data_IF_626784080726
#
_entry.id   IF_626784080726
#
_cell.length_a   1.000
_cell.length_b   1.000
_cell.length_c   1.000
_cell.angle_alpha   90.00
_cell.angle_beta   90.00
_cell.angle_gamma   90.00
#
_symmetry.space_group_name_H-M   'P 1'
#
loop_
_entity.id
_entity.type
_entity.pdbx_description
1 polymer ?
#
# COMPACT_ATOMS: atom_id res chain seq x y z
N UNK A 1 -24.85 8.59 -76.94
CA UNK A 1 -23.71 9.60 -77.33
C UNK A 1 -22.55 9.01 -76.14
N UNK A 2 -21.58 9.03 -77.28
CA UNK A 2 -19.79 8.90 -76.48
C UNK A 2 -19.33 8.22 -75.46
N UNK A 3 -19.08 6.96 -75.79
CA UNK A 3 -17.43 6.66 -76.27
C UNK A 3 -16.11 7.33 -74.88
N UNK A 4 -15.57 6.20 -74.31
CA UNK A 4 -14.45 5.71 -74.85
C UNK A 4 -12.91 6.58 -74.06
N UNK A 5 -12.35 5.63 -73.39
CA UNK A 5 -10.78 5.50 -73.13
C UNK A 5 -10.53 6.94 -71.93
N UNK A 6 -9.39 6.49 -71.11
CA UNK A 6 -8.12 5.62 -71.04
C UNK A 6 -7.46 5.70 -69.98
N UNK A 7 -6.52 4.56 -69.95
CA UNK A 7 -6.04 3.87 -68.99
C UNK A 7 -4.66 4.42 -69.10
N UNK A 8 -3.73 4.89 -67.13
CA UNK A 8 -2.45 4.74 -67.90
C UNK A 8 -2.12 6.28 -66.97
N UNK A 9 -0.67 6.54 -66.02
CA UNK A 9 -0.18 7.45 -65.39
C UNK A 9 -0.38 8.53 -65.01
N UNK A 10 -0.58 8.84 -63.64
CA UNK A 10 0.78 9.12 -62.82
C UNK A 10 0.90 8.48 -61.42
N UNK A 11 1.67 7.86 -61.35
CA UNK A 11 2.53 7.72 -59.94
C UNK A 11 3.54 9.17 -59.56
N UNK A 12 3.11 9.98 -58.36
CA UNK A 12 4.01 10.57 -57.29
C UNK A 12 3.13 11.41 -56.87
N UNK A 13 2.85 11.08 -55.38
CA UNK A 13 3.49 11.95 -54.38
C UNK A 13 3.08 10.64 -52.92
N UNK A 14 4.43 10.02 -52.33
CA UNK A 14 4.34 9.34 -51.62
C UNK A 14 5.52 10.49 -50.93
N UNK A 15 5.29 10.84 -49.95
CA UNK A 15 6.16 12.22 -49.19
C UNK A 15 5.56 12.31 -47.98
N UNK A 16 6.18 11.07 -47.24
CA UNK A 16 6.68 11.64 -45.82
C UNK A 16 6.07 12.50 -45.20
N UNK A 17 5.60 12.45 -44.15
CA UNK A 17 5.23 13.18 -42.56
C UNK A 17 5.48 11.51 -42.04
N UNK A 18 6.60 11.01 -41.37
CA UNK A 18 7.46 10.53 -40.54
C UNK A 18 7.29 11.35 -39.22
N UNK A 19 5.99 11.56 -38.65
CA UNK A 19 5.97 12.25 -37.41
C UNK A 19 7.19 11.18 -36.29
N UNK A 20 8.14 11.17 -36.44
CA UNK A 20 9.25 11.15 -35.03
C UNK A 20 8.37 11.33 -33.99
N UNK A 21 7.16 10.53 -33.52
CA UNK A 21 7.11 10.58 -32.12
C UNK A 21 8.57 9.96 -31.27
N UNK A 22 9.07 10.83 -30.58
CA UNK A 22 10.12 10.87 -30.00
C UNK A 22 9.40 9.93 -28.63
N UNK A 23 9.77 9.21 -28.69
CA UNK A 23 9.76 8.66 -27.65
C UNK A 23 9.82 8.98 -26.49
N UNK A 24 9.59 9.45 -25.12
CA UNK A 24 10.10 9.66 -23.85
C UNK A 24 11.09 8.65 -23.67
N UNK A 25 12.57 8.86 -23.56
CA UNK A 25 13.31 8.45 -22.87
C UNK A 25 13.23 8.62 -21.50
N UNK A 26 12.64 7.42 -20.82
CA UNK A 26 12.88 7.69 -19.25
C UNK A 26 14.53 7.78 -19.22
N UNK A 27 14.92 8.87 -18.43
CA UNK A 27 16.01 9.38 -17.77
C UNK A 27 16.64 8.21 -16.47
N UNK A 28 17.24 7.07 -16.89
CA UNK A 28 17.84 6.39 -16.22
C UNK A 28 19.01 6.73 -15.63
N UNK A 29 18.60 7.29 -14.43
CA UNK A 29 20.47 7.32 -13.91
C UNK A 29 20.72 6.29 -13.33
N UNK A 30 21.89 6.04 -13.91
CA UNK A 30 22.68 4.45 -13.36
C UNK A 30 24.33 4.80 -12.16
N UNK A 31 24.03 4.27 -11.39
CA UNK A 31 25.41 5.06 -10.57
C UNK A 31 25.65 3.54 -10.24
N UNK A 32 27.08 3.52 -9.90
CA UNK A 32 27.92 2.50 -9.32
C UNK A 32 28.80 2.74 -8.00
N UNK A 33 28.27 2.11 -6.97
CA UNK A 33 28.56 2.19 -6.03
C UNK A 33 29.08 1.40 -4.75
N UNK A 34 30.10 2.07 -3.95
CA UNK A 34 30.77 0.85 -2.99
C UNK A 34 29.41 0.94 -1.53
N UNK A 35 29.07 -0.33 -1.47
CA UNK A 35 28.97 -0.27 0.38
C UNK A 35 29.60 -1.34 1.37
N UNK A 36 29.40 -0.73 2.31
CA UNK A 36 30.30 -2.03 3.18
C UNK A 36 29.53 -2.07 4.80
N UNK A 37 29.34 -3.61 5.11
CA UNK A 37 29.03 -3.48 6.24
C UNK A 37 30.19 -4.67 7.12
N UNK A 38 30.13 -4.60 8.96
CA UNK A 38 31.05 -5.79 9.25
C UNK A 38 30.66 -6.70 9.81
N UNK A 39 31.05 -7.76 9.54
CA UNK A 39 30.53 -9.44 9.70
C UNK A 39 30.54 -9.58 10.97
N UNK A 40 29.49 -10.03 11.36
CA UNK A 40 29.04 -10.13 13.27
C UNK A 40 28.57 -11.50 12.94
N UNK A 41 28.99 -11.81 14.17
CA UNK A 41 29.03 -13.48 14.64
C UNK A 41 29.52 -14.52 13.35
N UNK A 42 30.76 -14.29 12.83
CA UNK A 42 30.27 -14.91 11.74
C UNK A 42 29.18 -15.19 10.24
N UNK A 43 28.44 -14.17 10.32
CA UNK A 43 27.20 -14.43 9.29
C UNK A 43 27.60 -13.70 8.16
N UNK A 44 28.35 -13.97 6.84
CA UNK A 44 28.23 -13.26 6.16
C UNK A 44 27.30 -13.16 4.77
N UNK A 45 26.53 -13.66 5.07
CA UNK A 45 25.00 -13.40 4.32
C UNK A 45 24.51 -12.07 5.02
N UNK A 46 24.43 -11.95 6.39
CA UNK A 46 23.61 -11.19 6.85
C UNK A 46 24.81 -9.38 6.82
N UNK A 47 25.82 -9.97 6.28
CA UNK A 47 26.84 -8.41 6.51
C UNK A 47 27.07 -8.20 4.62
N UNK A 48 26.32 -9.43 3.83
CA UNK A 48 26.41 -8.67 2.43
C UNK A 48 25.31 -8.20 2.28
N UNK A 49 23.72 -8.48 3.11
CA UNK A 49 23.20 -7.72 2.53
C UNK A 49 22.86 -6.21 3.44
N UNK A 50 23.51 -6.12 4.59
CA UNK A 50 23.82 -4.84 5.09
C UNK A 50 24.56 -3.86 4.34
N UNK A 51 25.81 -4.39 3.70
CA UNK A 51 26.41 -3.48 2.36
C UNK A 51 25.50 -3.41 1.22
N UNK A 52 24.97 -3.88 0.84
CA UNK A 52 23.90 -4.06 -0.31
C UNK A 52 23.22 -2.37 0.34
N UNK A 53 22.46 -2.83 1.22
CA UNK A 53 21.48 -1.65 1.77
C UNK A 53 22.61 -0.19 2.18
N UNK A 54 23.65 -0.49 2.10
CA UNK A 54 24.33 0.94 2.21
C UNK A 54 24.95 1.03 0.82
N UNK A 55 25.28 0.64 0.09
CA UNK A 55 25.46 0.97 -1.34
C UNK A 55 24.02 1.62 -1.85
N UNK A 56 23.31 0.72 -1.70
CA UNK A 56 21.65 1.98 -1.93
C UNK A 56 21.51 3.16 -1.63
N UNK A 57 21.63 3.56 0.12
CA UNK A 57 21.69 4.71 0.48
C UNK A 57 22.76 5.15 0.30
N UNK A 58 23.81 4.91 -0.54
CA UNK A 58 25.32 5.76 -0.78
C UNK A 58 24.11 6.44 -2.47
N UNK A 59 24.29 5.60 -3.48
CA UNK A 59 23.83 5.48 -4.84
C UNK A 59 22.31 6.72 -4.19
N UNK A 60 21.48 6.38 -3.83
CA UNK A 60 20.55 7.51 -3.14
C UNK A 60 20.74 8.53 -3.19
N UNK A 61 21.86 9.01 -2.38
CA UNK A 61 22.68 10.16 -1.64
C UNK A 61 23.24 10.65 -2.94
N UNK A 62 23.65 10.19 -3.32
CA UNK A 62 24.81 10.98 -4.61
C UNK A 62 23.47 11.43 -5.97
N UNK A 63 22.25 10.93 -6.21
CA UNK A 63 21.09 10.93 -6.76
C UNK A 63 20.23 12.47 -5.88
N UNK A 64 20.41 12.39 -4.73
CA UNK A 64 19.26 13.31 -4.02
C UNK A 64 20.23 14.99 -4.55
N UNK A 65 21.71 14.82 -4.53
CA UNK A 65 21.98 15.66 -5.15
C UNK A 65 21.96 16.67 -6.42
N UNK A 66 21.03 15.91 -7.24
CA UNK A 66 20.67 16.45 -8.40
C UNK A 66 19.04 17.16 -8.86
N UNK A 67 18.49 16.41 -7.99
CA UNK A 67 16.73 16.98 -7.30
C UNK A 67 17.12 18.14 -6.93
N UNK A 68 17.50 18.73 -5.77
CA UNK A 68 17.83 19.88 -4.95
C UNK A 68 17.83 21.14 -6.20
N UNK A 69 16.67 21.11 -7.21
CA UNK A 69 16.65 23.04 -7.21
C UNK A 69 14.84 23.17 -7.15
N UNK A 70 14.09 22.46 -6.92
CA UNK A 70 12.86 22.97 -6.55
C UNK A 70 11.85 22.29 -5.62
N UNK A 71 12.36 22.70 -4.43
CA UNK A 71 11.33 22.36 -2.79
C UNK A 71 11.48 23.69 -2.27
N UNK A 72 10.40 24.23 -1.84
CA UNK A 72 10.46 25.87 -0.54
C UNK A 72 10.18 24.78 0.35
N UNK A 73 11.42 25.03 1.18
CA UNK A 73 11.06 24.94 2.90
C UNK A 73 9.68 25.04 3.48
N UNK A 74 8.74 24.53 3.48
CA UNK A 74 7.74 24.51 4.69
C UNK A 74 8.64 24.65 5.69
N UNK A 75 8.25 24.54 6.94
CA UNK A 75 8.73 24.84 8.15
C UNK A 75 8.36 23.28 9.25
N UNK A 76 9.00 22.74 9.93
CA UNK A 76 8.55 21.82 10.98
C UNK A 76 7.98 20.28 11.01
N UNK A 77 8.49 19.55 10.58
CA UNK A 77 9.19 17.96 10.65
C UNK A 77 8.94 17.22 10.12
N UNK A 78 10.75 17.30 9.76
CA UNK A 78 11.22 16.42 8.16
C UNK A 78 11.34 14.97 9.25
N UNK A 79 10.80 13.37 9.14
CA UNK A 79 10.98 12.78 9.54
C UNK A 79 12.30 12.22 9.17
N UNK A 80 13.55 11.69 9.26
CA UNK A 80 14.16 11.03 8.67
C UNK A 80 13.63 9.83 7.61
N UNK A 81 13.59 9.15 7.90
CA UNK A 81 12.61 8.01 7.75
C UNK A 81 11.74 8.17 6.21
N UNK A 82 11.34 9.10 6.29
CA UNK A 82 10.46 9.91 5.05
C UNK A 82 11.46 10.28 3.86
N UNK A 83 12.33 10.26 3.77
CA UNK A 83 13.67 10.29 3.40
C UNK A 83 14.25 9.12 2.40
N UNK A 84 14.52 8.09 3.37
CA UNK A 84 14.90 6.94 3.61
C UNK A 84 14.22 5.97 2.49
N UNK A 85 12.66 5.87 2.89
CA UNK A 85 11.82 5.19 1.56
C UNK A 85 11.61 5.96 0.27
N UNK A 86 11.72 7.01 0.26
CA UNK A 86 11.61 8.01 -1.06
C UNK A 86 12.39 8.04 -1.74
N UNK A 87 13.75 7.98 -0.89
CA UNK A 87 15.10 7.50 -2.04
C UNK A 87 15.49 5.83 -2.27
N UNK A 88 14.83 4.47 -1.41
CA UNK A 88 14.68 3.68 -1.97
C UNK A 88 13.76 3.21 -3.01
N UNK A 89 12.60 4.14 -3.41
CA UNK A 89 11.52 4.00 -4.34
C UNK A 89 12.06 4.34 -5.42
N UNK A 90 13.38 5.14 -5.55
CA UNK A 90 13.42 5.69 -7.09
C UNK A 90 14.32 4.61 -7.59
N UNK A 91 14.88 3.31 -6.81
CA UNK A 91 15.66 2.37 -7.01
C UNK A 91 15.20 1.70 -7.79
N UNK A 92 15.36 1.20 -9.06
CA UNK A 92 14.25 0.83 -10.19
C UNK A 92 15.05 -0.69 -10.51
N UNK A 93 16.25 -0.60 -10.31
CA UNK A 93 17.14 -2.14 -10.23
C UNK A 93 18.80 -1.96 -9.42
N UNK A 94 18.96 -2.88 -9.11
CA UNK A 94 20.39 -3.11 -8.59
C UNK A 94 21.31 -4.60 -8.87
N UNK A 95 22.06 -4.63 -9.28
CA UNK A 95 23.22 -4.95 -9.98
C UNK A 95 24.50 -5.57 -9.04
N UNK A 96 25.22 -6.46 -8.11
CA UNK A 96 25.95 -6.54 -7.80
C UNK A 96 27.32 -7.09 -9.13
N UNK A 97 28.77 -5.59 -8.75
CA UNK A 97 29.88 -6.13 -9.90
C UNK A 97 30.88 -7.11 -9.11
N UNK A 98 31.04 -6.58 -8.10
CA UNK A 98 32.11 -7.02 -7.45
C UNK A 98 31.31 -7.55 -6.00
N UNK A 99 32.51 -8.88 -4.98
CA UNK A 99 32.17 -8.76 -3.36
C UNK A 99 33.83 -8.92 -3.22
N UNK A 100 33.78 -9.00 -2.35
CA UNK A 100 35.01 -9.52 -1.15
C UNK A 100 35.08 -8.91 0.01
N UNK A 101 35.81 -9.60 1.27
CA UNK A 101 35.97 -9.53 2.25
C UNK A 101 37.17 -9.23 2.49
N UNK A 102 37.55 -7.99 3.29
CA UNK A 102 38.52 -7.38 4.46
C UNK A 102 38.81 -7.52 5.58
N UNK A 103 39.47 -7.84 6.44
CA UNK A 103 39.58 -7.48 8.02
C UNK A 103 38.06 -7.33 8.59
N UNK A 104 37.17 -8.43 8.20
CA UNK A 104 35.90 -8.83 8.65
C UNK A 104 34.86 -7.49 8.20
N UNK A 105 35.11 -6.91 7.35
CA UNK A 105 34.29 -6.45 6.48
C UNK A 105 33.58 -7.18 5.23
N UNK A 106 32.35 -6.95 5.07
CA UNK A 106 31.94 -7.44 3.39
C UNK A 106 31.74 -6.24 3.06
N UNK A 107 32.49 -6.27 1.65
CA UNK A 107 32.25 -4.79 0.98
C UNK A 107 31.88 -5.83 -0.36
N UNK A 108 30.82 -4.65 -0.96
CA UNK A 108 29.99 -4.75 -2.20
C UNK A 108 29.72 -3.45 -2.98
N UNK A 109 30.50 -3.76 -4.52
CA UNK A 109 30.26 -2.72 -5.24
C UNK A 109 29.26 -3.29 -6.43
N UNK A 110 28.16 -2.21 -6.10
CA UNK A 110 26.88 -2.27 -6.69
C UNK A 110 26.31 -1.19 -7.80
N UNK A 111 25.81 -1.37 -9.25
CA UNK A 111 25.52 -0.74 -9.50
C UNK A 111 23.84 -0.66 -9.44
N UNK A 112 23.41 0.58 -9.13
CA UNK A 112 22.08 0.76 -9.28
C UNK A 112 21.09 1.72 -9.55
N UNK A 113 20.54 1.57 -10.28
CA UNK A 113 19.93 2.21 -11.68
C UNK A 113 18.50 2.91 -10.91
N UNK A 114 17.85 4.00 -10.86
CA UNK A 114 17.38 5.32 -10.20
C UNK A 114 16.48 5.93 -11.40
N UNK A 115 15.48 5.45 -11.10
CA UNK A 115 14.13 6.30 -11.81
C UNK A 115 13.63 7.06 -11.26
N UNK A 116 13.31 7.81 -11.88
CA UNK A 116 12.14 9.58 -11.63
C UNK A 116 10.86 8.48 -11.48
N UNK A 117 10.09 7.18 -11.89
CA UNK A 117 8.88 6.82 -11.74
C UNK A 117 9.35 6.23 -10.38
N UNK A 118 8.92 6.08 -9.71
CA UNK A 118 8.79 5.62 -8.09
C UNK A 118 8.03 4.16 -7.84
N UNK A 119 8.15 3.57 -9.23
CA UNK A 119 7.46 2.07 -9.53
C UNK A 119 8.58 1.21 -9.07
N UNK A 120 7.87 0.54 -7.56
CA UNK A 120 8.35 -0.88 -7.56
C UNK A 120 8.16 -1.67 -7.76
N UNK A 121 8.32 -2.89 -8.27
CA UNK A 121 7.50 -4.11 -8.73
C UNK A 121 7.44 -4.94 -7.79
N UNK A 122 6.15 -5.41 -6.92
CA UNK A 122 6.18 -6.34 -5.79
C UNK A 122 6.78 -7.69 -7.06
N UNK A 123 7.33 -8.36 -6.12
CA UNK A 123 8.23 -9.66 -5.96
C UNK A 123 7.04 -10.90 -5.35
N UNK A 124 6.87 -10.48 -4.12
CA UNK A 124 5.67 -10.98 -3.03
C UNK A 124 4.37 -10.21 -2.98
N UNK A 125 3.73 -11.35 -2.99
CA UNK A 125 1.87 -10.86 -2.61
C UNK A 125 2.12 -10.64 -1.19
N UNK A 126 1.32 -9.76 -0.92
CA UNK A 126 1.62 -9.31 0.52
C UNK A 126 -0.08 -9.66 0.99
N UNK A 127 -0.28 -9.88 2.20
CA UNK A 127 -1.27 -10.44 2.97
C UNK A 127 -2.12 -9.49 3.56
N UNK A 128 -3.49 -9.08 3.12
CA UNK A 128 -4.00 -7.51 3.10
C UNK A 128 -5.51 -8.55 4.11
N UNK A 129 -5.68 -8.00 5.30
CA UNK A 129 -7.45 -7.95 5.99
C UNK A 129 -8.39 -6.67 5.73
N UNK A 130 -9.36 -6.82 5.12
CA UNK A 130 -10.17 -5.49 5.22
C UNK A 130 -11.56 -5.22 5.98
N UNK A 131 -11.77 -4.68 7.02
CA UNK A 131 -12.43 -4.35 8.12
C UNK A 131 -13.51 -3.36 7.69
N UNK A 132 -14.74 -2.69 8.93
CA UNK A 132 -15.69 -2.27 8.45
C UNK A 132 -15.57 -0.88 8.22
N UNK A 133 -16.43 -0.25 7.18
CA UNK A 133 -16.00 1.22 7.20
C UNK A 133 -17.52 1.85 7.14
N UNK A 134 -17.62 2.27 8.97
CA UNK A 134 -18.54 2.78 9.51
C UNK A 134 -19.04 4.61 9.09
N UNK A 135 -20.02 4.58 9.00
CA UNK A 135 -20.67 6.08 8.72
C UNK A 135 -20.81 7.04 9.71
N UNK A 136 -20.72 8.18 9.78
CA UNK A 136 -19.74 9.09 10.63
C UNK A 136 -21.34 9.50 11.33
N UNK A 137 -22.06 9.78 10.31
CA UNK A 137 -23.62 10.40 10.83
C UNK A 137 -25.04 9.38 10.18
N UNK A 138 -25.39 8.41 11.00
CA UNK A 138 -26.42 7.33 10.26
C UNK A 138 -27.92 7.79 9.96
N UNK A 139 -28.01 8.91 10.30
CA UNK A 139 -29.10 9.92 9.63
C UNK A 139 -29.14 10.37 7.73
N UNK A 140 -27.94 10.24 7.41
CA UNK A 140 -27.69 10.45 5.99
C UNK A 140 -27.75 8.98 5.46
N UNK A 141 -28.48 8.12 5.54
CA UNK A 141 -29.02 6.90 4.88
C UNK A 141 -29.86 6.74 5.46
N UNK A 142 -31.26 6.57 4.37
CA UNK A 142 -32.83 6.18 5.10
C UNK A 142 -33.02 4.77 5.04
N UNK A 143 -33.90 3.98 5.56
CA UNK A 143 -34.11 2.72 5.71
C UNK A 143 -34.18 2.26 4.35
N UNK A 144 -34.61 2.95 3.45
CA UNK A 144 -34.84 2.52 1.99
C UNK A 144 -33.71 2.22 0.92
N UNK A 145 -32.63 2.99 1.65
CA UNK A 145 -31.14 2.74 1.30
C UNK A 145 -30.69 1.19 1.90
N UNK A 146 -29.40 1.14 0.78
CA UNK A 146 -28.65 -0.14 1.18
C UNK A 146 -27.44 -0.08 2.24
N UNK A 147 -27.75 -0.99 3.32
CA UNK A 147 -26.94 -0.68 4.25
C UNK A 147 -25.87 -1.83 4.00
N UNK A 148 -25.51 -2.05 2.64
CA UNK A 148 -24.20 -3.03 2.23
C UNK A 148 -23.35 -2.00 1.99
N UNK A 149 -23.48 -0.66 2.22
CA UNK A 149 -22.26 0.41 2.34
C UNK A 149 -20.98 0.28 3.03
N UNK A 150 -21.54 -0.23 4.52
CA UNK A 150 -20.77 -0.34 5.36
C UNK A 150 -19.59 -1.53 5.02
N UNK A 151 -20.12 -2.46 4.29
CA UNK A 151 -19.06 -3.86 4.51
C UNK A 151 -18.77 -4.15 2.96
N UNK A 152 -19.64 -3.42 2.02
CA UNK A 152 -20.00 -3.07 0.77
C UNK A 152 -18.34 -2.15 0.33
N UNK A 153 -18.30 -1.92 0.69
CA UNK A 153 -17.46 -0.79 -0.01
C UNK A 153 -15.88 -1.28 0.67
N UNK A 154 -15.71 -1.39 1.81
CA UNK A 154 -14.29 -2.39 2.47
C UNK A 154 -14.21 -3.77 1.14
N UNK A 155 -15.20 -4.61 0.99
CA UNK A 155 -15.17 -5.65 0.44
C UNK A 155 -15.05 -5.48 -0.98
N UNK A 156 -15.67 -4.71 -1.32
CA UNK A 156 -15.19 -4.70 -3.38
C UNK A 156 -13.63 -4.00 -3.55
N UNK A 157 -13.60 -3.08 -2.71
CA UNK A 157 -11.91 -2.80 -2.62
C UNK A 157 -11.03 -3.58 -2.21
N UNK A 158 -11.36 -5.24 -1.49
CA UNK A 158 -10.39 -5.96 -0.66
C UNK A 158 -10.86 -6.77 -2.28
N UNK A 159 -11.38 -6.69 -2.94
CA UNK A 159 -11.74 -7.66 -4.30
C UNK A 159 -10.79 -7.11 -5.77
N UNK A 160 -10.61 -5.93 -5.98
CA UNK A 160 -9.68 -5.47 -6.89
C UNK A 160 -8.46 -5.30 -6.16
N UNK A 161 -8.16 -5.29 -4.99
CA UNK A 161 -6.79 -5.49 -4.31
C UNK A 161 -6.19 -7.17 -4.92
N UNK A 162 -7.14 -8.20 -4.57
CA UNK A 162 -6.54 -9.44 -4.92
C UNK A 162 -6.82 -9.59 -6.60
N UNK A 163 -7.57 -9.19 -7.22
CA UNK A 163 -7.54 -9.14 -8.40
C UNK A 163 -6.47 -8.74 -8.78
N UNK A 164 -5.92 -7.55 -8.42
CA UNK A 164 -4.27 -7.35 -8.97
C UNK A 164 -2.98 -8.26 -8.98
N UNK A 165 -3.51 -9.33 -8.40
CA UNK A 165 -2.31 -10.36 -8.21
C UNK A 165 -1.06 -9.93 -7.28
N UNK A 166 -1.75 -8.72 -6.60
CA UNK A 166 -0.32 -7.99 -5.49
C UNK A 166 -0.38 -8.65 -3.98
N UNK A 167 -1.89 -8.89 -3.80
CA UNK A 167 -1.85 -9.14 -2.31
C UNK A 167 -2.84 -10.39 -2.65
N UNK A 168 -3.01 -11.08 -0.78
CA UNK A 168 -3.96 -12.26 -0.44
C UNK A 168 -4.70 -11.31 0.44
N UNK A 169 -6.23 -11.24 -0.16
CA UNK A 169 -6.95 -10.80 0.74
C UNK A 169 -7.94 -11.78 1.70
N UNK A 170 -8.64 -11.21 2.87
CA UNK A 170 -9.25 -11.87 3.41
C UNK A 170 -10.37 -10.41 4.29
N UNK A 171 -11.75 -10.83 4.32
CA UNK A 171 -13.15 -9.44 4.49
C UNK A 171 -12.79 -10.36 6.03
N UNK A 172 -12.85 -9.28 7.07
CA UNK A 172 -13.62 -8.91 8.22
C UNK A 172 -14.37 -8.03 8.55
N UNK A 173 -15.40 -7.29 7.66
CA UNK A 173 -15.95 -6.29 7.62
C UNK A 173 -17.35 -6.35 8.83
N UNK A 174 -17.18 -7.39 9.76
CA UNK A 174 -17.99 -7.77 11.05
C UNK A 174 -17.13 -6.81 12.28
N UNK A 175 -15.32 -6.46 11.75
CA UNK A 175 -15.07 -5.69 12.64
C UNK A 175 -14.80 -4.28 12.93
N UNK A 176 -15.39 -3.72 13.57
CA UNK A 176 -15.06 -2.22 13.58
C UNK A 176 -14.04 -1.61 14.17
N UNK A 177 -13.04 -0.81 13.57
CA UNK A 177 -11.78 -0.34 14.16
C UNK A 177 -12.23 0.83 14.62
N UNK A 178 -13.42 2.09 14.21
CA UNK A 178 -13.68 2.91 14.78
C UNK A 178 -15.19 3.18 15.52
N UNK A 179 -15.43 2.80 16.32
CA UNK A 179 -16.62 2.90 17.43
C UNK A 179 -16.99 4.38 16.92
N UNK A 180 -15.86 5.37 16.75
CA UNK A 180 -16.40 6.79 16.65
C UNK A 180 -15.79 7.22 15.71
N UNK A 181 -16.53 6.98 14.47
CA UNK A 181 -16.04 7.11 13.18
C UNK A 181 -15.73 8.42 13.23
N UNK A 182 -16.06 9.68 13.40
CA UNK A 182 -16.03 11.07 13.84
C UNK A 182 -14.60 11.22 13.72
N UNK A 183 -14.01 10.46 14.73
CA UNK A 183 -12.31 10.77 15.23
C UNK A 183 -11.77 9.56 14.78
N UNK A 184 -11.78 9.19 13.86
CA UNK A 184 -11.20 8.16 12.71
C UNK A 184 -10.36 9.25 11.87
N UNK A 185 -8.79 9.05 11.72
CA UNK A 185 -8.06 7.40 12.00
C UNK A 185 -7.65 7.29 13.16
N UNK A 186 -7.75 8.27 13.92
CA UNK A 186 -7.32 7.56 15.68
C UNK A 186 -8.11 6.63 15.94
N UNK A 187 -7.41 5.85 16.75
CA UNK A 187 -8.08 4.59 17.55
C UNK A 187 -7.87 5.03 19.11
N UNK A 188 -8.69 5.00 19.62
CA UNK A 188 -9.17 5.32 21.26
C UNK A 188 -8.98 4.21 22.54
N UNK A 189 -8.96 2.95 21.77
CA UNK A 189 -8.53 2.28 22.62
C UNK A 189 -7.07 1.67 22.77
N UNK A 190 -6.69 2.90 22.95
CA UNK A 190 -5.27 2.99 23.26
C UNK A 190 -5.26 2.77 24.68
N UNK A 191 -5.02 1.20 25.24
CA UNK A 191 -5.10 0.76 26.64
C UNK A 191 -3.12 0.86 26.67
N UNK A 192 -2.76 1.35 28.09
CA UNK A 192 -1.33 1.48 28.17
C UNK A 192 -0.72 -0.33 27.95
N UNK A 193 0.29 -0.17 27.57
CA UNK A 193 1.54 -1.34 27.34
C UNK A 193 0.65 -2.56 27.03
N UNK A 194 -0.24 -2.04 26.14
CA UNK A 194 -1.13 -3.68 24.91
C UNK A 194 -0.76 -3.13 23.22
N UNK A 195 -1.03 -3.82 22.49
CA UNK A 195 -0.62 -3.81 21.31
C UNK A 195 -2.21 -3.17 20.82
N UNK A 196 -2.16 -2.21 20.13
CA UNK A 196 -3.11 -1.76 19.38
C UNK A 196 -4.27 -2.67 18.78
N UNK A 197 -5.73 -2.27 18.50
CA UNK A 197 -6.40 -3.46 17.80
C UNK A 197 -6.00 -3.68 16.44
N UNK A 198 -5.50 -3.16 15.31
CA UNK A 198 -4.71 -3.46 14.36
C UNK A 198 -3.60 -4.61 14.90
N UNK A 199 -2.79 -4.02 15.69
CA UNK A 199 -1.68 -5.24 15.69
C UNK A 199 -2.48 -6.79 16.29
N UNK A 200 -3.98 -6.42 17.07
CA UNK A 200 -3.82 -7.59 17.41
C UNK A 200 -4.98 -8.27 16.57
N UNK A 201 -5.51 -7.77 15.55
CA UNK A 201 -6.12 -8.24 14.50
C UNK A 201 -5.09 -8.86 13.35
N UNK A 202 -3.88 -8.45 12.76
CA UNK A 202 -2.95 -9.15 12.24
C UNK A 202 -2.22 -10.13 12.75
N UNK A 203 -2.16 -10.14 13.91
CA UNK A 203 -1.45 -11.35 14.43
C UNK A 203 -2.40 -12.50 14.69
N UNK A 204 -3.97 -12.23 14.93
CA UNK A 204 -4.79 -13.18 14.82
C UNK A 204 -5.16 -14.15 13.49
N UNK A 205 -4.71 -13.61 12.27
CA UNK A 205 -5.34 -13.57 11.15
C UNK A 205 -4.18 -13.80 10.15
N UNK A 206 -3.00 -13.21 10.62
CA UNK A 206 -1.69 -14.17 10.06
C UNK A 206 -1.58 -12.74 8.73
N UNK A 207 -2.20 -11.75 8.89
CA UNK A 207 -1.95 -10.96 7.94
C UNK A 207 -1.08 -9.73 8.07
N UNK A 208 -0.35 -8.67 6.95
CA UNK A 208 0.99 -7.91 6.78
C UNK A 208 -0.06 -6.54 7.07
N UNK A 209 -1.18 -6.42 6.29
CA UNK A 209 -1.73 -5.12 6.01
C UNK A 209 -3.10 -5.15 6.75
N UNK A 210 -3.78 -4.18 7.25
CA UNK A 210 -5.44 -3.95 7.67
C UNK A 210 -5.85 -2.96 6.80
N UNK A 211 -6.66 -2.76 5.81
CA UNK A 211 -7.81 -1.77 5.26
C UNK A 211 -8.79 -1.57 6.14
N UNK A 212 -8.73 -0.40 6.58
CA UNK A 212 -9.97 0.21 6.48
C UNK A 212 -10.17 1.84 6.18
N UNK A 213 -11.90 2.39 6.82
CA UNK A 213 -12.10 3.49 6.43
C UNK A 213 -13.24 3.64 7.22
N UNK A 214 -13.64 5.09 6.38
CA UNK A 214 -15.12 5.71 7.51
C UNK A 214 -15.73 5.91 6.41
N UNK A 215 -16.92 6.24 6.09
CA UNK A 215 -17.90 6.98 5.42
C UNK A 215 -18.23 8.36 6.44
N UNK A 216 -17.53 9.13 5.33
CA UNK A 216 -17.65 10.94 6.22
C UNK A 216 -19.17 11.29 5.64
N UNK A 217 -19.53 11.23 4.20
CA UNK A 217 -20.15 12.26 3.94
C UNK A 217 -21.06 11.24 3.21
N UNK A 218 -22.28 11.01 2.74
CA UNK A 218 -23.79 10.52 2.16
C UNK A 218 -24.52 11.54 1.84
N UNK A 219 -24.70 12.77 2.79
CA UNK A 219 -25.77 13.72 2.67
C UNK A 219 -26.54 13.84 1.30
N UNK A 220 -27.65 13.66 1.70
CA UNK A 220 -28.51 14.34 0.60
C UNK A 220 -28.83 15.63 0.68
N UNK A 221 -28.04 16.50 -0.02
CA UNK A 221 -28.31 18.44 -0.17
C UNK A 221 -30.05 18.49 0.00
N UNK A 222 -30.52 19.07 1.57
CA UNK A 222 -31.90 19.19 1.65
C UNK A 222 -32.02 20.35 1.45
N UNK A 223 -32.79 20.84 0.87
CA UNK A 223 -33.85 22.39 0.24
C UNK A 223 -33.61 22.86 1.41
N UNK A 224 -32.84 23.20 2.19
CA UNK A 224 -32.81 24.34 3.54
C UNK A 224 -33.19 25.80 3.01
N UNK A 225 -34.15 25.73 3.22
CA UNK A 225 -34.75 27.08 2.92
C UNK A 225 -33.76 28.41 2.77
N UNK A 226 -33.54 28.70 1.73
CA UNK A 226 -32.04 30.11 1.98
C UNK A 226 -33.30 31.45 2.21
N UNK A 227 -32.95 31.71 3.44
CA UNK A 227 -33.17 32.94 4.26
C UNK A 227 -33.55 34.06 3.32
N UNK A 228 -34.68 34.36 2.45
CA UNK A 228 -34.58 35.32 1.59
C UNK A 228 -36.67 35.71 1.05
N UNK A 229 -36.47 36.71 0.99
CA UNK A 229 -38.20 36.95 0.99
C UNK A 229 -37.87 37.42 -0.96
N UNK A 230 -39.24 36.56 -1.11
CA UNK A 230 -39.28 37.15 -2.57
C UNK A 230 -39.48 35.74 -3.67
N UNK A 231 -40.17 36.14 -4.97
CA UNK A 231 -40.23 34.96 -6.03
C UNK A 231 -39.33 33.84 -6.16
N UNK A 232 -37.90 34.72 -6.44
CA UNK A 232 -36.79 34.12 -6.82
C UNK A 232 -36.61 33.41 -5.95
N UNK A 233 -36.66 33.25 -4.14
CA UNK A 233 -36.16 32.72 -3.29
C UNK A 233 -36.85 31.39 -3.68
N UNK A 234 -38.01 31.61 -3.47
CA UNK A 234 -39.08 30.53 -3.62
C UNK A 234 -38.79 29.86 -4.95
N UNK A 235 -39.00 30.33 -6.42
CA UNK A 235 -38.34 29.55 -7.13
C UNK A 235 -37.41 28.53 -7.02
N UNK A 236 -36.03 29.46 -6.64
CA UNK A 236 -34.64 28.56 -6.39
C UNK A 236 -34.99 27.45 -5.20
N UNK A 237 -36.23 27.70 -4.39
CA UNK A 237 -35.81 26.42 -3.49
C UNK A 237 -37.06 25.54 -4.31
N UNK A 238 -37.96 25.26 -5.07
CA UNK A 238 -38.64 24.41 -5.70
C UNK A 238 -37.83 23.63 -7.07
N UNK A 239 -36.78 24.48 -7.74
CA UNK A 239 -35.72 23.64 -8.69
C UNK A 239 -34.80 22.72 -7.93
N UNK A 240 -34.80 22.97 -6.45
CA UNK A 240 -34.04 22.28 -5.66
C UNK A 240 -34.35 21.28 -5.21
N UNK A 241 -35.96 21.11 -5.22
CA UNK A 241 -36.99 20.43 -4.62
C UNK A 241 -36.88 19.18 -5.77
N UNK A 242 -36.47 19.72 -6.63
CA UNK A 242 -36.72 18.53 -7.92
C UNK A 242 -35.42 17.74 -8.44
N UNK A 243 -34.41 18.76 -8.09
CA UNK A 243 -33.04 18.29 -8.47
C UNK A 243 -32.39 17.51 -6.78
N UNK A 244 -32.48 16.75 -6.39
CA UNK A 244 -31.31 15.84 -5.42
C UNK A 244 -29.59 15.97 -5.71
N UNK A 245 -29.22 16.44 -4.76
CA UNK A 245 -27.54 16.31 -4.87
C UNK A 245 -27.43 15.74 -3.94
N UNK A 246 -26.17 14.56 -4.21
CA UNK A 246 -25.89 13.70 -2.51
C UNK A 246 -24.65 13.99 -2.58
N UNK A 247 -23.69 14.42 -1.48
CA UNK A 247 -22.40 14.28 -1.40
C UNK A 247 -22.01 13.29 -0.78
N UNK A 248 -20.81 12.32 -1.39
CA UNK A 248 -19.93 11.50 -1.02
C UNK A 248 -18.10 11.62 -0.40
N UNK A 249 -18.24 11.17 0.14
CA UNK A 249 -17.19 11.24 1.35
C UNK A 249 -16.59 10.02 1.63
N UNK A 250 -15.69 9.71 1.77
CA UNK A 250 -14.84 8.15 2.46
C UNK A 250 -13.22 8.37 2.50
N UNK A 251 -13.63 8.17 3.39
CA UNK A 251 -11.94 8.21 3.89
C UNK A 251 -11.21 6.86 4.02
N UNK A 252 -10.10 6.38 3.69
CA UNK A 252 -9.38 5.11 3.10
C UNK A 252 -8.14 5.26 4.16
N UNK A 253 -7.59 3.87 5.10
CA UNK A 253 -6.50 3.72 5.63
C UNK A 253 -5.74 2.59 5.51
N UNK A 254 -4.82 2.37 5.48
CA UNK A 254 -3.95 1.14 5.59
C UNK A 254 -3.33 1.07 6.49
N UNK A 255 -3.09 0.28 7.24
CA UNK A 255 -2.14 0.10 8.76
C UNK A 255 -1.31 -1.37 8.45
N UNK A 256 -0.04 -1.17 8.94
CA UNK A 256 1.07 -1.82 9.29
C UNK A 256 0.55 -2.33 10.70
N UNK A 257 0.39 -3.96 10.06
CA UNK A 257 0.19 -5.22 11.04
C UNK A 257 0.90 -5.33 11.92
N UNK A 258 2.55 -5.02 12.06
CA UNK A 258 3.52 -4.67 13.01
C UNK A 258 3.34 -4.34 13.99
N UNK A 259 3.61 -3.10 13.51
CA UNK A 259 3.74 -1.63 14.28
C UNK A 259 2.45 -1.06 14.60
N UNK A 260 1.53 -1.32 13.93
CA UNK A 260 0.35 -0.23 14.37
C UNK A 260 0.82 1.04 13.30
N UNK A 261 1.32 1.44 12.55
CA UNK A 261 1.20 2.79 12.23
C UNK A 261 1.13 2.67 10.99
N UNK A 262 0.28 4.17 10.63
CA UNK A 262 -0.39 4.20 9.66
C UNK A 262 0.32 4.74 8.03
N UNK A 263 0.46 3.47 7.29
CA UNK A 263 0.71 3.46 6.20
C UNK A 263 0.06 4.34 4.87
N UNK A 264 -1.33 4.27 4.54
CA UNK A 264 -2.02 5.11 3.75
C UNK A 264 -3.00 5.46 4.80
N UNK A 265 -3.32 7.57 4.02
CA UNK A 265 -4.50 7.77 4.20
C UNK A 265 -4.86 8.75 3.03
N UNK A 266 -6.06 8.81 2.78
CA UNK A 266 -6.77 9.07 1.51
C UNK A 266 -8.33 9.75 1.38
N UNK A 267 -8.60 10.24 1.60
CA UNK A 267 -10.10 11.07 1.69
C UNK A 267 -10.53 11.48 0.18
N UNK A 268 -11.60 10.43 0.00
CA UNK A 268 -12.16 10.49 -1.44
C UNK A 268 -13.54 11.44 -1.99
N UNK A 269 -13.96 11.97 -2.63
CA UNK A 269 -15.00 13.07 -2.34
C UNK A 269 -15.49 12.87 -3.82
N UNK A 270 -16.69 13.21 -3.76
CA UNK A 270 -17.85 12.73 -5.42
C UNK A 270 -19.19 14.04 -4.57
N UNK A 271 -19.72 13.99 -6.37
CA UNK A 271 -20.80 14.64 -5.46
C UNK A 271 -21.80 14.26 -7.18
N UNK A 272 -23.11 13.73 -6.24
CA UNK A 272 -24.12 12.92 -7.46
C UNK A 272 -25.45 14.13 -7.69
N UNK A 273 -25.97 14.51 -8.96
CA UNK A 273 -27.29 15.41 -9.03
C UNK A 273 -28.15 14.41 -9.89
N UNK A 274 -29.43 14.51 -9.52
CA UNK A 274 -30.28 13.92 -10.13
C UNK A 274 -31.16 12.52 -9.16
N UNK A 275 -30.75 11.54 -9.93
CA UNK A 275 -30.93 10.42 -9.07
C UNK A 275 -30.04 9.79 -8.14
N UNK A 276 -30.28 10.33 -6.70
CA UNK A 276 -28.89 10.27 -5.57
C UNK A 276 -29.37 8.52 -4.75
N UNK A 277 -30.13 8.18 -5.19
CA UNK A 277 -30.92 6.88 -4.01
C UNK A 277 -30.48 5.47 -4.87
N UNK A 278 -30.21 4.77 -3.54
CA UNK A 278 -29.42 3.51 -4.04
C UNK A 278 -30.52 2.70 -2.83
N UNK A 279 -31.07 1.35 -4.25
CA UNK A 279 -32.40 0.71 -3.54
C UNK A 279 -31.78 -0.16 -2.59
N UNK A 280 -32.49 -0.47 -1.11
CA UNK A 280 -32.17 -1.22 -0.33
C UNK A 280 -31.53 -2.72 -0.24
N UNK A 281 -32.32 -2.95 -1.45
CA UNK A 281 -31.81 -4.54 -1.73
C UNK A 281 -30.68 -4.78 -2.80
N UNK A 282 -29.84 -3.28 -2.90
CA UNK A 282 -28.76 -3.35 -3.86
C UNK A 282 -27.44 -3.75 -3.26
N UNK A 283 -26.77 -4.59 -3.79
CA UNK A 283 -25.22 -4.71 -2.96
C UNK A 283 -24.46 -4.73 -3.69
N UNK A 284 -23.20 -3.65 -3.13
CA UNK A 284 -21.90 -2.71 -3.71
C UNK A 284 -21.34 -4.04 -4.26
N UNK A 285 -20.80 -3.40 -5.36
CA UNK A 285 -20.04 -4.55 -6.82
C UNK A 285 -20.93 -5.03 -7.22
N UNK A 286 -22.47 -4.76 -7.31
CA UNK A 286 -23.73 -5.76 -8.37
C UNK A 286 -24.09 -4.73 -9.15
N UNK A 287 -23.97 -5.21 -10.39
CA UNK A 287 -24.06 -4.49 -11.38
C UNK A 287 -25.29 -3.59 -11.82
N UNK A 288 -26.46 -3.98 -10.44
CA UNK A 288 -27.80 -2.83 -10.41
C UNK A 288 -27.07 -1.83 -9.47
N UNK A 289 -26.56 -1.96 -8.11
CA UNK A 289 -25.76 -0.93 -7.59
C UNK A 289 -24.86 0.03 -8.79
N UNK A 290 -23.97 -0.39 -9.64
CA UNK A 290 -23.17 0.41 -10.17
C UNK A 290 -23.96 0.57 -11.35
N UNK A 291 -25.11 0.74 -11.57
CA UNK A 291 -25.80 0.93 -12.63
C UNK A 291 -26.93 2.47 -12.10
N UNK A 292 -26.64 2.52 -10.65
CA UNK A 292 -27.07 3.77 -10.06
C UNK A 292 -26.29 4.78 -10.17
N UNK A 293 -26.38 6.24 -10.35
CA UNK A 293 -25.66 7.41 -10.52
C UNK A 293 -24.66 7.68 -9.13
N UNK A 294 -25.45 7.20 -7.82
CA UNK A 294 -24.04 7.26 -7.06
C UNK A 294 -23.94 5.58 -6.35
N UNK A 295 -24.31 4.71 -7.13
CA UNK A 295 -23.42 3.71 -7.03
C UNK A 295 -22.47 3.69 -7.77
N UNK A 296 -22.29 4.23 -8.98
CA UNK A 296 -21.27 4.38 -9.69
C UNK A 296 -20.32 4.63 -9.58
N UNK A 297 -20.55 6.13 -9.07
CA UNK A 297 -19.62 7.52 -8.54
C UNK A 297 -18.72 6.68 -6.97
N UNK A 298 -19.63 5.88 -5.79
CA UNK A 298 -18.76 4.73 -5.00
C UNK A 298 -17.87 3.71 -5.84
N UNK A 299 -18.25 2.82 -7.01
CA UNK A 299 -17.54 2.09 -7.89
C UNK A 299 -16.14 2.81 -8.33
N UNK A 300 -16.46 4.28 -8.84
CA UNK A 300 -14.88 4.83 -9.20
C UNK A 300 -14.32 5.61 -8.06
N UNK A 301 -14.71 5.49 -6.80
CA UNK A 301 -13.94 6.10 -5.40
C UNK A 301 -13.11 4.61 -5.11
N UNK A 302 -14.05 3.05 -5.05
CA UNK A 302 -12.79 2.04 -5.04
C UNK A 302 -11.96 1.64 -5.54
N UNK A 303 -12.48 1.91 -7.17
CA UNK A 303 -10.94 1.57 -8.10
C UNK A 303 -9.61 2.54 -8.00
N UNK A 304 -10.19 3.69 -7.75
CA UNK A 304 -9.51 4.92 -7.36
C UNK A 304 -8.35 4.47 -6.37
N UNK A 305 -9.46 4.12 -4.78
CA UNK A 305 -8.46 4.25 -4.00
C UNK A 305 -7.87 2.79 -3.79
N UNK A 306 -8.05 1.19 -4.56
CA UNK A 306 -7.73 0.71 -4.98
C UNK A 306 -5.97 0.61 -5.37
N UNK A 307 -6.27 1.41 -6.96
CA UNK A 307 -5.12 2.02 -6.81
C UNK A 307 -3.74 2.25 -6.68
N UNK A 308 -4.29 3.26 -5.77
CA UNK A 308 -3.51 4.31 -4.85
C UNK A 308 -2.91 3.44 -3.53
N UNK A 309 -4.15 2.79 -3.22
CA UNK A 309 -3.10 1.93 -2.31
C UNK A 309 -2.35 0.30 -3.29
N UNK A 310 -2.56 0.24 -3.90
CA UNK A 310 -1.42 -0.74 -4.87
C UNK A 310 0.02 -0.01 -5.27
N UNK A 311 0.10 0.89 -5.61
CA UNK A 311 0.72 2.50 -5.96
C UNK A 311 1.44 2.25 -3.90
N UNK A 312 1.16 2.74 -3.17
CA UNK A 312 1.51 3.37 -1.89
C UNK A 312 2.15 2.05 -1.39
N UNK A 313 1.83 0.86 -1.67
CA UNK A 313 2.27 -0.62 -0.98
C UNK A 313 3.45 -1.24 -1.95
N UNK A 314 3.03 -0.67 -3.05
CA UNK A 314 4.21 -1.22 -4.14
C UNK A 314 5.79 -1.95 -3.52
N UNK A 315 6.02 -0.82 -2.75
CA UNK A 315 7.85 -0.64 -2.50
C UNK A 315 7.76 -0.98 -1.11
N UNK A 316 6.98 -1.43 -0.20
CA UNK A 316 6.50 -2.02 1.09
C UNK A 316 7.03 -3.63 0.95
N UNK A 317 8.42 -3.89 1.79
CA UNK A 317 8.94 -4.91 1.28
C UNK A 317 7.57 -6.16 2.28
N UNK A 318 7.68 -7.36 1.57
CA UNK A 318 7.11 -8.60 2.14
C UNK A 318 7.56 -8.68 3.52
N UNK A 319 6.66 -9.25 4.71
CA UNK A 319 7.29 -9.41 5.85
C UNK A 319 6.55 -10.26 6.42
N UNK A 320 6.26 -11.91 6.85
CA UNK A 320 5.68 -12.70 7.70
C UNK A 320 6.55 -13.21 9.21
N UNK A 321 5.25 -13.62 9.67
CA UNK A 321 6.03 -14.34 11.08
C UNK A 321 6.94 -15.39 11.41
N UNK A 322 7.63 -16.13 12.08
CA UNK A 322 8.02 -17.03 12.12
C UNK A 322 7.04 -18.08 13.03
N UNK A 323 6.56 -18.86 12.42
CA UNK A 323 5.50 -19.60 13.51
C UNK A 323 6.27 -20.48 14.52
N UNK A 324 7.01 -21.35 14.01
CA UNK A 324 7.71 -22.73 14.94
C UNK A 324 9.46 -22.39 14.38
N UNK A 325 9.88 -22.94 15.57
CA UNK A 325 11.41 -23.25 14.92
C UNK A 325 11.87 -24.75 16.06
N UNK A 326 11.77 -26.06 14.50
CA UNK A 326 12.68 -27.40 15.13
C UNK A 326 14.04 -27.80 14.73
N UNK A 327 14.47 -27.54 15.88
CA UNK A 327 16.07 -28.36 15.58
C UNK A 327 16.55 -26.89 15.04
N UNK A 328 17.45 -26.97 13.60
CA UNK A 328 17.67 -26.03 12.96
C UNK A 328 17.00 -25.75 11.58
N UNK A 329 15.45 -26.09 11.77
CA UNK A 329 14.47 -25.37 11.13
C UNK A 329 13.31 -24.44 11.40
N UNK A 330 13.54 -23.51 10.73
CA UNK A 330 12.89 -22.72 10.88
C UNK A 330 11.44 -22.49 10.08
N UNK A 331 10.19 -22.48 10.17
CA UNK A 331 8.96 -22.26 9.78
C UNK A 331 7.84 -20.92 10.06
N UNK A 332 7.96 -20.41 8.59
CA UNK A 332 7.10 -19.38 8.10
C UNK A 332 5.70 -19.41 7.70
N UNK A 333 4.90 -18.41 8.18
CA UNK A 333 3.26 -17.98 8.11
C UNK A 333 3.50 -17.49 6.20
N UNK A 334 4.17 -18.04 5.92
CA UNK A 334 4.42 -18.17 4.05
C UNK A 334 4.97 -19.18 3.15
N UNK A 335 4.05 -19.19 1.58
CA UNK A 335 4.46 -20.16 1.29
C UNK A 335 4.32 -19.36 -0.46
N UNK A 336 3.86 -20.47 -1.11
CA UNK A 336 4.02 -20.39 -2.57
C UNK A 336 2.53 -19.17 -2.75
N UNK A 337 1.71 -18.78 -1.94
CA UNK A 337 0.34 -18.26 -2.24
C UNK A 337 0.87 -16.58 -1.92
N UNK A 338 2.19 -16.66 -1.80
CA UNK A 338 3.05 -15.29 -1.62
C UNK A 338 3.99 -15.07 -2.52
N UNK A 339 4.40 -16.24 -3.38
CA UNK A 339 5.13 -16.16 -4.73
C UNK A 339 6.67 -16.55 -3.93
N UNK A 340 6.72 -17.27 -2.80
CA UNK A 340 7.69 -17.62 -2.30
C UNK A 340 8.86 -18.84 -3.42
N UNK A 341 9.77 -19.04 -3.36
CA UNK A 341 10.62 -19.59 -4.00
C UNK A 341 11.87 -20.47 -3.38
N UNK A 342 12.09 -21.63 -3.81
CA UNK A 342 13.60 -22.33 -3.16
C UNK A 342 14.85 -21.61 -2.96
N UNK A 343 15.49 -21.36 -2.04
CA UNK A 343 16.51 -20.34 -2.59
C UNK A 343 16.06 -18.96 -2.52
N UNK A 344 14.72 -18.45 -1.82
CA UNK A 344 14.62 -17.18 -1.66
C UNK A 344 15.10 -16.51 -0.14
N UNK A 345 15.87 -15.66 0.16
CA UNK A 345 16.77 -15.35 1.33
C UNK A 345 15.84 -13.84 1.99
N UNK A 346 15.06 -14.10 3.18
CA UNK A 346 14.59 -13.32 4.00
C UNK A 346 15.62 -12.98 4.93
N UNK A 347 15.32 -11.92 5.24
CA UNK A 347 16.26 -11.21 6.83
C UNK A 347 15.42 -11.35 8.00
N UNK A 348 16.06 -11.69 8.84
CA UNK A 348 15.31 -12.26 10.32
C UNK A 348 15.66 -11.35 11.15
N UNK A 349 14.43 -10.53 11.84
CA UNK A 349 15.00 -9.66 12.69
C UNK A 349 14.35 -9.91 14.17
N UNK A 350 15.12 -10.42 15.20
CA UNK A 350 14.78 -10.56 16.33
C UNK A 350 14.12 -9.40 17.18
N UNK A 351 13.14 -9.79 18.19
CA UNK A 351 12.85 -9.18 18.93
C UNK A 351 13.52 -8.94 20.46
N UNK A 352 14.04 -7.54 20.31
CA UNK A 352 14.85 -7.44 22.30
C UNK A 352 13.80 -7.44 23.16
N UNK A 353 14.31 -7.15 24.05
CA UNK A 353 13.78 -7.51 25.03
C UNK A 353 12.58 -6.38 25.80
N UNK A 354 12.89 -5.40 25.41
CA UNK A 354 12.19 -3.80 25.41
C UNK A 354 11.16 -3.23 24.71
N UNK A 355 10.00 -3.45 25.49
CA UNK A 355 8.48 -2.54 24.93
C UNK A 355 9.23 -1.53 24.03
N UNK A 356 8.65 -1.44 23.13
CA UNK A 356 8.66 0.32 23.00
C UNK A 356 7.47 0.78 23.05
N UNK A 357 7.17 1.83 23.63
CA UNK A 357 6.14 2.40 24.09
C UNK A 357 6.58 4.35 23.52
N UNK A 358 5.14 4.62 23.06
CA UNK A 358 5.11 5.99 22.68
C UNK A 358 4.10 6.97 23.74
N UNK A 359 3.94 7.88 23.74
CA UNK A 359 3.14 8.54 24.68
C UNK A 359 2.96 8.35 26.16
N UNK A 360 4.36 8.59 26.98
CA UNK A 360 4.40 7.79 28.30
C UNK A 360 3.77 6.55 28.66
N UNK A 361 3.47 5.13 27.48
CA UNK A 361 2.93 3.83 28.13
C UNK A 361 2.07 4.02 27.39
N UNK A 362 1.34 4.97 26.93
CA UNK A 362 -0.06 4.49 26.58
C UNK A 362 -0.21 4.39 24.80
N UNK A 363 0.90 4.14 24.13
CA UNK A 363 1.04 3.74 22.39
C UNK A 363 1.91 2.17 22.92
N UNK A 364 1.83 1.20 22.68
CA UNK A 364 2.67 0.06 22.69
C UNK A 364 2.80 0.16 21.00
N UNK A 365 3.91 0.09 20.53
CA UNK A 365 4.47 0.26 18.98
C UNK A 365 5.11 -0.76 18.37
N UNK A 366 5.77 -1.74 19.63
CA UNK A 366 6.23 -2.80 19.06
C UNK A 366 7.81 -3.08 20.24
N UNK A 367 8.74 -4.08 19.95
CA UNK A 367 9.81 -4.06 20.48
C UNK A 367 10.54 -3.90 19.59
N UNK A 368 11.82 -3.28 20.02
CA UNK A 368 12.86 -2.81 19.27
C UNK A 368 13.67 -4.28 18.39
N UNK A 369 13.28 -4.27 17.23
CA UNK A 369 13.82 -5.17 16.00
C UNK A 369 15.04 -5.12 15.43
N UNK A 370 16.07 -5.90 15.68
CA UNK A 370 17.23 -5.79 15.02
C UNK A 370 17.63 -6.99 13.99
N UNK A 371 18.26 -7.23 12.96
CA UNK A 371 18.57 -8.06 11.91
C UNK A 371 19.26 -9.01 12.85
N UNK A 372 18.65 -10.09 12.90
CA UNK A 372 19.53 -11.34 13.43
C UNK A 372 20.32 -12.44 12.30
N UNK A 373 20.11 -12.30 11.80
CA UNK A 373 20.18 -13.54 10.38
C UNK A 373 19.64 -13.27 8.99
N UNK A 374 19.62 -14.19 7.87
CA UNK A 374 19.49 -14.40 6.91
C UNK A 374 18.58 -16.04 6.84
N UNK A 375 17.53 -16.10 6.53
CA UNK A 375 16.91 -17.43 6.21
C UNK A 375 16.62 -17.98 4.67
N UNK A 376 17.14 -18.55 4.85
CA UNK A 376 17.36 -19.10 3.00
C UNK A 376 16.00 -20.17 3.27
N UNK A 377 15.34 -19.67 2.20
CA UNK A 377 14.25 -20.94 2.22
C UNK A 377 14.25 -22.14 1.13
N UNK A 378 14.36 -23.46 1.89
CA UNK A 378 14.61 -25.17 1.45
C UNK A 378 13.55 -25.74 1.07
N UNK A 379 12.00 -25.45 1.72
CA UNK A 379 11.12 -26.18 0.87
C UNK A 379 10.29 -25.34 1.31
N UNK A 380 8.87 -25.62 -0.04
CA UNK A 380 7.53 -24.79 0.49
C UNK A 380 6.43 -25.80 0.13
N UNK A 381 5.62 -25.26 0.93
CA UNK A 381 4.04 -25.55 0.60
C UNK A 381 3.11 -24.75 0.00
N UNK A 382 1.92 -24.26 -0.05
CA UNK A 382 1.14 -23.44 -0.06
C UNK A 382 0.57 -22.37 0.61
N UNK A 383 0.67 -22.89 2.36
CA UNK A 383 0.75 -22.19 3.08
C UNK A 383 1.61 -21.35 4.01
N UNK A 384 2.90 -22.58 3.92
CA UNK A 384 4.04 -22.29 5.25
C UNK A 384 5.40 -22.68 4.00
N UNK A 385 6.61 -22.49 4.79
CA UNK A 385 8.02 -22.79 4.02
C UNK A 385 8.86 -22.29 5.64
N UNK A 386 9.83 -23.83 4.85
CA UNK A 386 10.83 -24.28 5.91
C UNK A 386 12.11 -23.39 5.47
N UNK A 387 12.94 -22.92 6.22
CA UNK A 387 14.14 -22.66 6.06
C UNK A 387 14.97 -22.66 7.04
N UNK A 388 16.39 -22.64 6.90
CA UNK A 388 17.77 -22.56 7.40
C UNK A 388 18.30 -21.14 7.78
N UNK A 389 18.88 -21.13 8.87
CA UNK A 389 20.04 -19.65 9.15
C UNK A 389 21.23 -20.08 8.98
N UNK A 390 22.42 -19.39 8.95
CA UNK A 390 23.69 -20.02 8.88
C UNK A 390 24.40 -20.08 10.14
N UNK A 391 23.28 -19.35 11.25
CA UNK A 391 23.80 -20.00 12.70
C UNK A 391 22.62 -20.28 13.41
N UNK A 392 22.96 -20.81 14.19
CA UNK A 392 21.45 -21.54 14.89
C UNK A 392 20.58 -21.13 15.46
N UNK A 393 19.32 -20.98 15.50
CA UNK A 393 18.12 -19.80 15.63
C UNK A 393 18.47 -19.64 17.45
N UNK A 394 18.84 -20.38 18.30
CA UNK A 394 18.56 -20.51 19.36
C UNK A 394 19.99 -18.92 19.82
N UNK A 395 21.04 -19.16 19.06
CA UNK A 395 22.40 -18.26 19.38
C UNK A 395 21.97 -17.01 18.62
N UNK A 396 21.06 -16.81 18.20
CA UNK A 396 20.50 -15.62 17.65
C UNK A 396 19.71 -15.10 18.27
N UNK A 397 18.96 -15.61 18.99
CA UNK A 397 17.94 -15.79 20.01
C UNK A 397 16.55 -15.27 19.67
N UNK A 398 16.65 -16.13 18.25
CA UNK A 398 15.55 -16.18 17.13
C UNK A 398 14.54 -16.89 17.68
N UNK A 399 13.14 -16.32 18.01
CA UNK A 399 11.97 -17.08 18.54
C UNK A 399 10.67 -16.98 18.03
N UNK A 400 9.93 -18.32 17.86
CA UNK A 400 8.47 -17.69 17.37
C UNK A 400 7.54 -16.83 17.99
N UNK A 401 7.12 -15.85 16.60
CA UNK A 401 6.22 -14.60 16.91
C UNK A 401 7.52 -13.69 16.73
N UNK A 402 8.73 -13.67 16.57
CA UNK A 402 9.59 -12.84 15.80
C UNK A 402 9.33 -12.65 14.20
N UNK A 403 9.95 -11.58 13.48
CA UNK A 403 9.01 -11.41 11.81
C UNK A 403 10.59 -11.72 11.12
N UNK A 404 10.36 -12.35 9.49
CA UNK A 404 10.90 -12.34 8.80
C UNK A 404 10.40 -11.19 7.50
N UNK A 405 11.25 -10.21 6.66
CA UNK A 405 11.27 -9.69 5.85
C UNK A 405 12.26 -9.77 4.52
N UNK A 406 11.66 -9.71 3.53
CA UNK A 406 12.15 -9.39 2.35
C UNK A 406 12.94 -8.47 2.39
N UNK A 407 14.19 -8.34 1.39
CA UNK A 407 14.74 -6.82 0.98
C UNK A 407 14.32 -6.10 0.02
#
# INVERSE_FOLDING_TARGET
MAKILFKYLWVACLLSQSCTTVQPHADTNVVTVEGQAAISKSMPLLAKKQALQDAIRQASMQSSVNIHSQTLVSQNNVSLDTLSMRTAAAVSNTKIIKEWTTDNIYHVVAMVELSTDSSCTPHYRKRIISTAFPLVKQEQLSAYETQDLYAGIPRELNNLLIESGDFIGSNATNINLYPRADLAPEEQDRTAYRPSKVMQITASNGVQFVLSGVIRDLEVESSEYMRGAGPLAFARSLARDVVARRGIGIDVYVHDGFTGALLFQQRYVDDVIGDVWIPATYTVGSERFNATSTGAKIAQIIDRASTDIRKSLSCHPFATRIIDIKEDKVFIDAGAQERLNVGDQLVVYSSGNNDLNLDGGFSFIGKDKQPAGVLTIRTITPRYAIGSLEVPARELGVKAGDWVKSW
#
